data_IF_662180241899
#
_entry.id   IF_662180241899
#
_cell.length_a   1.000
_cell.length_b   1.000
_cell.length_c   1.000
_cell.angle_alpha   90.00
_cell.angle_beta   90.00
_cell.angle_gamma   90.00
#
_symmetry.space_group_name_H-M   'P 1'
#
loop_
_entity.id
_entity.type
_entity.pdbx_description
1 polymer ?
#
# COMPACT_ATOMS: atom_id res chain seq x y z
N UNK A 1 -20.00 -17.34 -28.41
CA UNK A 1 -18.68 -16.45 -27.70
C UNK A 1 -19.20 -15.31 -27.59
N UNK A 2 -20.24 -14.57 -26.91
CA UNK A 2 -20.37 -13.17 -26.90
C UNK A 2 -20.95 -12.41 -25.66
N UNK A 3 -21.33 -13.22 -24.74
CA UNK A 3 -21.70 -12.62 -23.29
C UNK A 3 -20.92 -12.57 -22.00
N UNK A 4 -19.24 -12.77 -22.64
CA UNK A 4 -18.51 -12.30 -21.63
C UNK A 4 -17.88 -10.67 -21.55
N UNK A 5 -17.79 -9.82 -22.47
CA UNK A 5 -17.83 -8.34 -22.51
C UNK A 5 -18.32 -7.30 -21.67
N UNK A 6 -19.96 -7.92 -21.98
CA UNK A 6 -20.66 -6.39 -21.55
C UNK A 6 -20.47 -6.46 -19.92
N UNK A 7 -20.20 -7.51 -19.22
CA UNK A 7 -20.01 -7.59 -17.80
C UNK A 7 -18.61 -6.43 -17.02
N UNK A 8 -18.12 -6.72 -17.53
CA UNK A 8 -16.41 -5.69 -16.85
C UNK A 8 -16.81 -4.24 -17.61
N UNK A 9 -17.58 -4.08 -17.79
CA UNK A 9 -17.96 -1.85 -17.92
C UNK A 9 -19.27 -1.60 -17.13
N UNK A 10 -19.55 -2.32 -16.71
CA UNK A 10 -20.99 -1.60 -15.70
C UNK A 10 -19.85 -1.62 -14.28
N UNK A 11 -19.09 -2.90 -13.92
CA UNK A 11 -18.17 -3.03 -12.32
C UNK A 11 -17.44 -1.69 -12.38
N UNK A 12 -16.49 -1.25 -13.35
CA UNK A 12 -15.84 -0.46 -13.36
C UNK A 12 -16.30 1.08 -12.95
N UNK A 13 -17.93 1.15 -13.46
CA UNK A 13 -18.46 2.87 -13.51
C UNK A 13 -19.04 2.63 -11.86
N UNK A 14 -19.42 1.25 -11.23
CA UNK A 14 -19.50 1.09 -10.01
C UNK A 14 -19.03 1.70 -9.34
N UNK A 15 -18.13 1.67 -9.39
CA UNK A 15 -16.54 1.96 -8.07
C UNK A 15 -16.91 3.90 -8.03
N UNK A 16 -16.44 3.89 -9.20
CA UNK A 16 -16.14 5.28 -9.79
C UNK A 16 -17.52 6.00 -9.15
N UNK A 17 -18.83 5.70 -9.44
CA UNK A 17 -19.96 6.16 -8.89
C UNK A 17 -19.79 6.04 -7.47
N UNK A 18 -19.63 5.06 -6.67
CA UNK A 18 -19.49 5.25 -5.58
C UNK A 18 -18.90 5.32 -4.95
N UNK A 19 -17.41 5.89 -5.41
CA UNK A 19 -16.55 7.00 -4.95
C UNK A 19 -17.01 8.64 -5.19
N UNK A 20 -17.86 8.84 -5.78
CA UNK A 20 -18.20 9.92 -6.25
C UNK A 20 -19.59 10.28 -5.21
N UNK A 21 -20.31 9.31 -4.82
CA UNK A 21 -21.70 9.40 -3.78
C UNK A 21 -21.31 9.39 -2.33
N UNK A 22 -19.78 8.63 -1.86
CA UNK A 22 -19.36 9.08 -0.56
C UNK A 22 -18.96 10.20 -0.33
N UNK A 23 -18.00 10.84 -1.80
CA UNK A 23 -17.40 11.84 -1.64
C UNK A 23 -18.54 13.47 -1.41
N UNK A 24 -20.01 13.03 -1.63
CA UNK A 24 -21.11 14.39 -1.79
C UNK A 24 -21.69 13.94 -0.03
N UNK A 25 -21.37 12.88 0.69
CA UNK A 25 -21.61 13.02 2.16
C UNK A 25 -21.02 13.55 3.04
N UNK A 26 -19.54 14.11 2.38
CA UNK A 26 -18.92 14.77 3.80
C UNK A 26 -19.64 16.12 4.04
N UNK A 27 -19.75 16.63 5.23
CA UNK A 27 -20.11 18.33 5.16
C UNK A 27 -19.04 18.79 5.24
N UNK A 28 -18.35 19.33 4.29
CA UNK A 28 -17.10 20.15 4.08
C UNK A 28 -16.48 21.28 4.92
N UNK A 29 -17.71 21.26 5.96
CA UNK A 29 -17.36 22.57 7.30
C UNK A 29 -16.72 22.15 8.07
N UNK A 30 -14.94 22.56 7.94
CA UNK A 30 -13.97 22.34 9.28
C UNK A 30 -13.75 20.97 9.12
N UNK A 31 -13.77 20.33 7.93
CA UNK A 31 -12.54 18.54 8.10
C UNK A 31 -11.50 19.35 7.20
N UNK A 32 -10.30 19.40 7.31
CA UNK A 32 -9.06 19.27 6.52
C UNK A 32 -9.17 17.87 5.80
N UNK A 33 -8.81 18.05 5.10
CA UNK A 33 -8.22 17.40 3.62
C UNK A 33 -6.91 17.21 3.18
N UNK A 34 -6.70 15.76 3.25
CA UNK A 34 -4.48 15.84 2.71
C UNK A 34 -4.66 15.01 1.90
N UNK A 35 -3.97 15.60 0.98
CA UNK A 35 -3.35 14.32 -0.21
C UNK A 35 -2.01 14.10 -0.25
N UNK A 36 -1.50 13.12 -0.33
CA UNK A 36 0.17 12.35 -0.13
C UNK A 36 0.48 11.46 -1.05
N UNK A 37 1.69 11.82 -1.25
CA UNK A 37 2.54 10.61 -2.05
C UNK A 37 3.70 9.98 -0.86
N UNK A 38 4.05 8.65 -1.29
CA UNK A 38 4.89 8.22 -0.56
C UNK A 38 6.29 8.21 -1.45
N UNK A 39 7.52 9.18 -0.85
CA UNK A 39 8.71 9.37 -1.83
C UNK A 39 9.20 7.86 -1.79
N UNK A 40 9.64 6.92 -0.79
CA UNK A 40 9.90 5.78 -1.11
C UNK A 40 10.00 4.65 -2.40
N UNK A 41 7.97 4.52 -2.40
CA UNK A 41 7.36 4.09 -3.05
C UNK A 41 7.57 4.78 -4.65
N UNK A 42 7.94 6.26 -4.74
CA UNK A 42 7.91 6.57 -6.05
C UNK A 42 9.48 6.42 -6.92
N UNK A 43 10.22 6.39 -5.69
CA UNK A 43 11.53 6.24 -6.03
C UNK A 43 11.92 4.20 -6.47
N UNK A 44 10.88 3.71 -6.05
CA UNK A 44 10.67 2.24 -6.87
C UNK A 44 10.18 2.36 -7.85
N UNK A 45 9.61 3.53 -8.98
CA UNK A 45 8.54 3.79 -9.76
C UNK A 45 7.29 3.18 -9.88
N UNK A 46 6.95 2.88 -8.17
CA UNK A 46 5.41 2.54 -8.02
C UNK A 46 4.91 3.98 -8.26
N UNK A 47 3.40 3.99 -8.62
CA UNK A 47 2.56 4.62 -8.25
C UNK A 47 2.04 5.19 -6.83
N UNK A 48 1.75 5.88 -6.04
CA UNK A 48 0.79 5.45 -4.96
C UNK A 48 -0.06 7.06 -4.89
N UNK A 49 -0.74 6.76 -3.74
CA UNK A 49 -1.71 8.19 -3.85
C UNK A 49 -1.82 7.21 -2.55
N UNK A 50 -2.36 8.58 -1.73
CA UNK A 50 -3.23 8.79 -0.33
C UNK A 50 -3.70 9.61 0.14
N UNK A 51 -4.96 9.86 0.85
CA UNK A 51 -5.66 10.64 1.07
C UNK A 51 -6.44 10.41 2.70
N UNK A 52 -6.04 11.96 3.63
CA UNK A 52 -6.31 11.89 4.90
C UNK A 52 -7.29 12.73 4.96
N UNK A 53 -8.38 11.84 6.04
CA UNK A 53 -9.26 12.88 6.18
C UNK A 53 -9.44 13.04 7.81
N UNK A 54 -9.31 14.17 8.16
CA UNK A 54 -9.51 14.93 9.72
C UNK A 54 -10.88 14.55 9.83
N UNK A 55 -11.23 13.09 10.82
CA UNK A 55 -12.32 12.77 11.39
C UNK A 55 -13.14 13.56 12.70
N UNK A 56 -11.76 13.72 13.60
CA UNK A 56 -11.64 14.58 14.89
C UNK A 56 -10.58 14.97 15.26
N UNK A 57 -10.86 16.21 15.91
CA UNK A 57 -9.52 16.91 16.62
C UNK A 57 -7.68 16.26 16.83
N UNK A 58 -8.05 14.41 16.93
CA UNK A 58 -7.19 13.73 17.38
C UNK A 58 -7.27 12.82 16.49
N UNK A 59 -7.89 12.80 15.65
CA UNK A 59 -8.20 11.66 14.79
C UNK A 59 -8.12 11.60 13.32
N UNK A 60 -7.61 11.23 12.53
CA UNK A 60 -7.63 10.95 11.00
C UNK A 60 -7.95 9.65 10.59
N UNK A 61 -8.03 9.80 9.75
CA UNK A 61 -7.94 8.17 8.51
C UNK A 61 -7.54 8.51 7.29
N UNK A 62 -6.31 7.83 6.82
CA UNK A 62 -5.57 7.58 6.11
C UNK A 62 -6.13 6.32 5.52
N UNK A 63 -6.43 6.75 3.62
CA UNK A 63 -6.16 5.62 3.24
C UNK A 63 -5.26 5.79 1.47
N UNK A 64 -4.47 5.03 1.67
CA UNK A 64 -3.38 5.04 1.12
C UNK A 64 -3.40 3.81 -0.61
N UNK A 65 -3.14 4.33 -1.55
CA UNK A 65 -3.33 2.94 -2.31
C UNK A 65 -2.07 3.06 -3.37
N UNK A 66 -1.71 2.09 -3.74
CA UNK A 66 -0.35 1.59 -4.20
C UNK A 66 -0.28 0.66 -5.74
N UNK A 67 0.38 1.09 -6.60
CA UNK A 67 -0.04 0.34 -7.86
C UNK A 67 1.65 0.33 -8.47
N UNK A 68 2.04 -1.11 -9.04
CA UNK A 68 3.34 -1.32 -10.15
C UNK A 68 3.12 -1.91 -10.85
N UNK A 69 3.03 -1.80 -12.06
CA UNK A 69 2.34 -2.59 -13.26
C UNK A 69 3.70 -3.06 -14.19
N UNK A 70 4.92 -2.78 -13.10
CA UNK A 70 6.25 -2.69 -14.03
C UNK A 70 7.13 -3.91 -13.96
N UNK A 71 7.50 -4.96 -15.60
CA UNK A 71 8.44 -5.31 -15.43
C UNK A 71 9.67 -4.71 -16.23
N UNK A 72 10.71 -4.84 -15.57
CA UNK A 72 11.72 -4.30 -15.71
C UNK A 72 12.74 -5.61 -16.61
N UNK A 73 14.06 -4.35 -17.51
CA UNK A 73 15.12 -5.36 -17.84
C UNK A 73 15.34 -6.58 -17.33
N UNK A 74 15.54 -7.46 -17.46
CA UNK A 74 16.25 -9.06 -17.24
C UNK A 74 14.99 -9.36 -16.75
N UNK A 75 13.51 -9.13 -17.32
CA UNK A 75 12.48 -9.93 -16.85
C UNK A 75 12.17 -9.48 -15.05
N UNK A 76 12.73 -8.79 -14.41
CA UNK A 76 12.77 -8.16 -13.28
C UNK A 76 10.97 -7.54 -12.74
N UNK A 77 10.55 -8.37 -12.04
CA UNK A 77 9.04 -8.23 -11.86
C UNK A 77 9.04 -7.93 -10.86
N UNK A 78 8.16 -6.70 -10.51
CA UNK A 78 7.95 -5.90 -9.11
C UNK A 78 6.47 -5.49 -9.27
N UNK A 79 5.55 -6.60 -10.06
CA UNK A 79 4.35 -6.39 -10.05
C UNK A 79 3.43 -6.23 -8.83
N UNK A 80 2.79 -4.95 -8.04
CA UNK A 80 2.16 -5.72 -7.30
C UNK A 80 0.71 -4.22 -6.98
N UNK A 81 0.08 -4.48 -6.18
CA UNK A 81 -1.22 -3.58 -6.07
C UNK A 81 -1.03 -3.31 -4.24
N UNK A 82 -1.64 -2.62 -3.58
CA UNK A 82 -1.86 -2.25 -2.14
C UNK A 82 -2.87 -1.72 -2.11
N UNK A 83 -3.56 -1.58 -1.29
CA UNK A 83 -4.74 -0.80 -0.37
C UNK A 83 -4.50 -0.54 1.47
N UNK A 84 -4.27 0.31 2.07
CA UNK A 84 -4.02 0.32 3.73
C UNK A 84 -4.64 1.65 4.08
N UNK A 85 -6.07 1.34 4.45
CA UNK A 85 -6.34 2.20 5.61
C UNK A 85 -5.63 2.06 6.63
N UNK A 86 -5.52 3.29 7.32
CA UNK A 86 -5.01 3.83 8.67
C UNK A 86 -6.10 4.52 9.50
N UNK A 87 -5.97 4.36 10.50
CA UNK A 87 -6.42 5.40 11.82
C UNK A 87 -5.55 5.67 12.42
N UNK A 88 -5.25 7.38 12.44
CA UNK A 88 -4.02 8.16 12.84
C UNK A 88 -4.66 8.28 14.08
N UNK A 89 -3.98 8.14 15.72
CA UNK A 89 -4.40 9.23 16.76
C UNK A 89 -3.19 10.26 16.67
N UNK A 90 -3.59 11.69 17.06
CA UNK A 90 -2.36 12.74 17.17
C UNK A 90 -2.17 13.08 18.45
N UNK A 91 -0.98 12.95 18.90
CA UNK A 91 -1.30 13.03 20.16
C UNK A 91 -1.13 14.97 20.73
N UNK A 92 -0.94 15.59 19.68
CA UNK A 92 -0.95 17.18 19.57
C UNK A 92 -2.09 17.58 19.06
N UNK A 93 -1.36 17.48 18.50
CA UNK A 93 -2.46 18.61 16.84
C UNK A 93 -2.68 17.60 15.40
N UNK A 94 -4.04 17.83 15.13
CA UNK A 94 -3.60 16.56 13.64
C UNK A 94 -3.04 17.26 12.67
N UNK A 95 -3.27 16.47 11.50
CA UNK A 95 -2.17 16.07 10.73
C UNK A 95 -0.39 17.00 11.24
N UNK A 96 0.00 17.01 12.57
CA UNK A 96 1.47 17.91 12.59
C UNK A 96 1.66 17.02 14.46
N UNK A 97 3.09 16.82 13.91
CA UNK A 97 4.15 16.23 15.28
C UNK A 97 3.88 15.03 15.52
N UNK A 98 3.51 14.43 16.29
CA UNK A 98 3.54 13.19 16.58
C UNK A 98 2.31 12.03 15.76
N UNK A 99 2.20 10.99 15.64
CA UNK A 99 1.15 9.84 15.79
C UNK A 99 1.44 8.60 15.37
N UNK A 100 0.41 7.85 16.20
CA UNK A 100 0.13 6.44 16.01
C UNK A 100 -0.88 6.16 14.86
N UNK A 101 -0.33 5.12 14.33
CA UNK A 101 -1.50 4.40 13.27
C UNK A 101 -1.42 3.33 13.62
N UNK A 102 -2.69 2.94 13.37
CA UNK A 102 -3.33 1.19 12.91
C UNK A 102 -3.76 1.34 11.59
N UNK A 103 -2.74 0.64 10.97
CA UNK A 103 -3.07 0.01 9.89
C UNK A 103 -3.93 -1.28 9.66
N UNK A 104 -4.40 -1.84 8.14
CA UNK A 104 -4.67 -2.55 7.69
C UNK A 104 -4.35 -3.11 6.56
N UNK A 105 -4.25 -4.15 5.90
CA UNK A 105 -3.70 -3.78 4.39
C UNK A 105 -4.13 -5.04 3.78
N UNK A 106 -4.16 -4.97 2.29
CA UNK A 106 -4.40 -6.01 1.60
C UNK A 106 -3.91 -5.59 -0.11
N UNK A 107 -3.89 -6.33 -0.76
CA UNK A 107 -3.19 -6.73 -2.05
C UNK A 107 -2.47 -8.25 -2.71
N UNK A 108 -2.12 -7.46 -3.78
CA UNK A 108 -1.71 -8.87 -4.41
C UNK A 108 -0.27 -8.18 -5.23
N UNK A 109 0.58 -9.70 -5.61
CA UNK A 109 2.02 -8.99 -5.87
C UNK A 109 1.95 -10.67 -7.13
N UNK A 110 2.93 -10.21 -7.98
CA UNK A 110 3.91 -11.00 -8.86
C UNK A 110 5.29 -10.24 -8.99
N UNK A 111 5.64 -11.15 -8.20
CA UNK A 111 7.68 -10.37 -7.43
C UNK A 111 8.17 -11.76 -8.22
N UNK A 112 9.25 -11.18 -8.72
CA UNK A 112 10.96 -12.64 -9.11
C UNK A 112 11.84 -11.91 -10.21
N UNK A 113 13.02 -12.68 -9.58
CA UNK A 113 14.09 -12.20 -10.77
C UNK A 113 14.76 -10.81 -10.03
N UNK A 114 14.53 -10.89 -8.77
CA UNK A 114 15.06 -9.55 -8.05
C UNK A 114 16.32 -10.13 -7.22
N UNK A 115 17.38 -9.82 -7.10
CA UNK A 115 18.38 -9.31 -6.55
C UNK A 115 18.42 -8.59 -5.60
N UNK A 116 17.79 -9.33 -4.07
CA UNK A 116 17.68 -9.03 -3.03
C UNK A 116 18.63 -9.69 -1.92
N UNK A 117 19.70 -9.35 -1.98
CA UNK A 117 20.99 -9.64 -0.79
C UNK A 117 20.62 -9.30 0.70
N UNK A 118 18.96 -10.29 1.49
CA UNK A 118 18.46 -9.72 2.48
C UNK A 118 17.23 -10.75 2.89
N UNK A 119 18.15 -11.40 4.69
CA UNK A 119 17.26 -12.28 5.62
C UNK A 119 16.23 -11.54 6.57
N UNK A 120 15.57 -11.83 6.57
CA UNK A 120 14.58 -10.31 7.73
C UNK A 120 13.25 -11.32 8.60
N UNK A 121 13.62 -11.53 9.67
CA UNK A 121 12.74 -11.80 10.42
C UNK A 121 11.77 -13.59 10.05
N UNK A 122 13.01 -14.27 10.16
CA UNK A 122 12.72 -15.52 9.31
C UNK A 122 12.50 -15.83 7.72
N UNK A 123 12.34 -14.61 7.04
CA UNK A 123 11.79 -14.66 5.26
C UNK A 123 13.14 -13.90 4.63
N UNK A 124 13.37 -15.58 4.09
CA UNK A 124 14.45 -15.58 2.84
C UNK A 124 14.21 -14.83 1.62
N UNK A 125 14.78 -13.09 1.51
CA UNK A 125 14.23 -12.81 0.27
C UNK A 125 15.20 -13.12 -0.70
N UNK A 126 16.71 -13.40 -0.40
CA UNK A 126 17.19 -14.04 -1.84
C UNK A 126 16.81 -14.90 -2.86
N UNK A 127 15.75 -16.09 -2.22
CA UNK A 127 14.87 -16.57 -2.82
C UNK A 127 14.31 -15.48 -4.30
N UNK A 128 14.28 -14.35 -4.35
CA UNK A 128 13.63 -13.65 -5.31
C UNK A 128 14.09 -13.64 -6.47
N UNK A 129 15.29 -14.04 -6.13
CA UNK A 129 16.47 -14.09 -7.38
C UNK A 129 16.18 -15.24 -8.26
N UNK A 130 16.24 -16.47 -8.13
CA UNK A 130 15.96 -17.60 -8.96
C UNK A 130 14.62 -18.31 -9.14
N UNK A 131 13.42 -17.65 -8.09
CA UNK A 131 12.03 -17.68 -8.18
C UNK A 131 10.64 -16.90 -8.46
N UNK A 132 9.70 -17.07 -8.61
CA UNK A 132 8.81 -15.88 -8.95
C UNK A 132 7.72 -16.27 -8.74
N UNK A 133 7.08 -15.78 -7.41
CA UNK A 133 5.81 -15.05 -5.78
C UNK A 133 5.00 -14.90 -6.79
N UNK A 134 3.61 -15.52 -6.91
CA UNK A 134 2.51 -14.60 -7.50
C UNK A 134 1.38 -15.20 -6.40
N UNK A 135 1.13 -14.04 -5.77
CA UNK A 135 -0.53 -14.65 -4.93
C UNK A 135 -0.98 -13.19 -4.05
N UNK A 136 -1.40 -13.24 -3.20
CA UNK A 136 -2.24 -12.00 -2.45
C UNK A 136 -1.71 -11.83 -0.90
N UNK A 137 -1.91 -11.01 -0.03
CA UNK A 137 -1.10 -10.66 1.31
C UNK A 137 -2.64 -9.71 1.57
N UNK A 138 -3.19 -10.22 3.03
CA UNK A 138 -3.50 -9.14 4.04
C UNK A 138 -2.91 -9.15 4.94
N UNK A 139 -3.13 -8.26 5.83
CA UNK A 139 -2.19 -8.15 7.39
C UNK A 139 -2.77 -6.06 8.23
N UNK A 140 -2.59 -6.47 8.82
CA UNK A 140 -2.38 -5.18 9.54
C UNK A 140 -1.07 -4.97 10.44
N UNK A 141 -1.03 -3.80 11.54
CA UNK A 141 -0.02 -3.13 12.50
C UNK A 141 -0.63 -2.35 13.10
N UNK A 142 0.98 -1.69 13.19
CA UNK A 142 1.04 -0.14 14.34
C UNK A 142 1.86 0.29 14.11
N UNK A 143 1.69 1.80 13.36
CA UNK A 143 3.04 2.50 12.80
C UNK A 143 3.26 3.50 13.84
N UNK A 144 4.02 4.63 14.26
CA UNK A 144 4.89 5.60 14.74
C UNK A 144 5.21 6.31 13.43
N UNK A 145 4.86 7.94 13.91
CA UNK A 145 5.35 8.91 12.68
C UNK A 145 5.11 10.08 13.11
N UNK A 146 5.85 10.69 12.48
CA UNK A 146 6.08 12.51 12.27
C UNK A 146 5.44 13.27 11.54
N UNK A 147 5.24 14.10 11.53
CA UNK A 147 4.85 15.09 10.61
C UNK A 147 5.38 16.44 11.11
N UNK A 148 6.51 17.02 9.57
CA UNK A 148 6.84 18.54 10.09
C UNK A 148 6.30 19.24 9.07
N UNK A 149 5.70 20.35 9.39
CA UNK A 149 5.00 21.20 8.85
C UNK A 149 6.18 22.31 8.27
N UNK A 150 6.64 22.17 7.02
CA UNK A 150 6.91 23.33 6.07
C UNK A 150 6.39 24.59 5.56
N UNK A 151 5.25 24.40 5.35
CA UNK A 151 4.60 25.67 4.91
C UNK A 151 3.12 25.37 5.36
N UNK A 152 2.09 26.36 4.96
CA UNK A 152 0.91 26.69 5.17
C UNK A 152 -0.03 25.51 4.72
N UNK A 153 0.57 24.72 3.46
CA UNK A 153 0.04 23.50 2.90
C UNK A 153 0.86 22.43 2.62
N UNK A 154 1.88 22.75 3.17
CA UNK A 154 3.28 21.39 2.83
C UNK A 154 3.55 21.16 3.64
N UNK A 155 3.25 19.36 4.12
CA UNK A 155 4.33 18.77 5.06
C UNK A 155 4.69 18.28 4.80
N UNK A 156 6.07 17.09 5.09
CA UNK A 156 6.87 16.12 5.18
C UNK A 156 6.49 15.62 6.15
N UNK A 157 6.04 13.93 6.31
CA UNK A 157 6.18 13.04 7.07
C UNK A 157 6.48 12.07 6.70
N UNK A 158 7.53 11.23 7.81
CA UNK A 158 8.00 9.66 8.28
C UNK A 158 7.33 9.03 8.97
N UNK A 159 6.81 7.85 8.71
CA UNK A 159 6.51 6.83 9.44
C UNK A 159 7.06 5.15 9.02
N UNK A 160 7.06 4.53 10.20
CA UNK A 160 7.62 3.33 10.33
C UNK A 160 6.90 2.67 10.93
N UNK A 161 6.31 0.99 10.70
CA UNK A 161 4.98 0.67 10.89
C UNK A 161 5.76 -1.24 11.12
N UNK A 162 5.47 -1.44 12.29
CA UNK A 162 5.36 -3.26 12.38
C UNK A 162 4.31 -3.97 12.64
N UNK A 163 3.72 -5.15 11.86
CA UNK A 163 2.62 -6.07 11.91
C UNK A 163 2.64 -6.95 11.56
N UNK A 164 1.77 -8.13 11.74
CA UNK A 164 1.63 -9.14 10.68
C UNK A 164 0.85 -9.33 9.46
N UNK A 165 1.18 -9.86 8.48
CA UNK A 165 0.53 -10.36 7.50
C UNK A 165 0.45 -11.74 7.08
N UNK A 166 -0.72 -12.41 6.28
CA UNK A 166 -0.84 -13.64 6.20
C UNK A 166 -0.60 -13.13 4.60
N UNK A 167 0.69 -13.77 4.12
CA UNK A 167 0.78 -13.95 2.54
C UNK A 167 0.12 -15.47 1.85
N UNK A 168 -0.62 -15.74 0.82
CA UNK A 168 -1.01 -16.81 0.55
C UNK A 168 -0.48 -16.33 -0.99
N UNK A 169 0.56 -17.98 -1.75
CA UNK A 169 1.24 -17.54 -2.79
C UNK A 169 1.58 -18.91 -3.33
N UNK A 170 1.90 -18.69 -4.95
CA UNK A 170 2.51 -19.78 -5.84
C UNK A 170 3.81 -19.59 -6.33
N UNK A 171 4.71 -20.48 -6.18
CA UNK A 171 6.10 -20.34 -6.44
C UNK A 171 6.26 -20.89 -7.59
N UNK A 172 7.27 -20.39 -8.69
CA UNK A 172 7.22 -20.97 -10.14
C UNK A 172 8.57 -21.17 -10.15
N UNK A 173 9.61 -21.87 -10.89
CA UNK A 173 10.72 -22.58 -10.89
C UNK A 173 11.69 -21.26 -11.65
N UNK A 174 11.38 -20.61 -12.07
CA UNK A 174 11.77 -19.61 -12.43
C UNK A 174 10.76 -17.85 -13.04
N UNK A 175 11.46 -16.77 -13.61
CA UNK A 175 10.57 -15.80 -13.66
C UNK A 175 9.87 -15.88 -15.05
N UNK A 176 10.15 -16.62 -16.03
CA UNK A 176 9.38 -17.50 -17.31
C UNK A 176 9.12 -18.41 -17.20
N UNK A 177 8.99 -19.31 -16.46
CA UNK A 177 8.25 -20.85 -15.93
C UNK A 177 7.25 -20.92 -15.91
N UNK A 178 6.36 -21.58 -16.75
CA UNK A 178 4.86 -21.57 -16.60
C UNK A 178 4.89 -22.90 -15.48
N UNK A 179 5.71 -23.79 -14.73
CA UNK A 179 5.87 -25.16 -14.17
C UNK A 179 5.68 -24.19 -12.58
N UNK A 180 4.87 -24.61 -11.93
CA UNK A 180 4.35 -24.45 -10.52
C UNK A 180 6.02 -25.47 -9.30
N UNK A 181 6.25 -25.09 -8.42
CA UNK A 181 7.17 -25.39 -7.88
C UNK A 181 5.65 -25.82 -6.85
N UNK A 182 5.10 -25.09 -6.01
CA UNK A 182 4.55 -24.75 -5.12
C UNK A 182 2.92 -24.04 -5.37
N UNK A 183 2.23 -24.80 -4.77
CA UNK A 183 0.72 -24.05 -5.19
C UNK A 183 0.16 -23.76 -3.87
N UNK A 184 -0.74 -22.87 -3.78
CA UNK A 184 -1.27 -22.49 -2.48
C UNK A 184 -0.19 -22.53 -1.52
N UNK A 185 0.73 -22.16 -1.03
CA UNK A 185 1.49 -22.13 0.20
C UNK A 185 1.56 -20.85 0.88
N UNK A 186 1.37 -20.93 1.98
CA UNK A 186 1.01 -20.01 2.86
C UNK A 186 2.18 -19.41 3.68
N UNK A 187 2.26 -17.92 4.17
CA UNK A 187 3.24 -17.60 4.78
C UNK A 187 3.09 -16.50 5.75
N UNK A 188 3.47 -16.77 7.17
CA UNK A 188 3.18 -15.52 8.51
C UNK A 188 4.04 -14.69 8.25
N UNK A 189 4.17 -13.74 8.01
CA UNK A 189 5.21 -12.91 8.65
C UNK A 189 4.99 -11.77 9.65
N UNK A 190 5.55 -12.25 10.34
CA UNK A 190 5.83 -10.48 11.07
C UNK A 190 7.20 -9.83 11.09
N UNK A 191 7.05 -8.40 10.78
CA UNK A 191 7.90 -7.29 10.99
C UNK A 191 7.70 -6.31 10.02
N UNK A 192 8.37 -5.11 10.04
CA UNK A 192 8.17 -4.52 9.43
C UNK A 192 7.04 -4.34 7.90
N UNK A 193 5.95 -3.90 8.06
CA UNK A 193 4.61 -3.62 7.61
C UNK A 193 4.57 -2.18 6.65
N UNK A 194 5.13 -1.10 7.21
CA UNK A 194 5.10 0.43 6.65
C UNK A 194 6.20 0.94 6.51
N UNK A 195 6.75 1.45 5.69
CA UNK A 195 7.81 2.70 5.82
C UNK A 195 7.33 3.84 4.67
N UNK A 196 7.36 4.82 5.18
CA UNK A 196 6.99 6.00 3.87
C UNK A 196 7.43 7.33 4.71
N UNK A 197 7.88 8.02 3.66
CA UNK A 197 8.40 9.37 3.77
C UNK A 197 7.25 10.21 2.77
N UNK A 198 6.47 10.81 3.19
CA UNK A 198 5.44 11.07 2.65
C UNK A 198 5.66 12.63 2.68
N UNK A 199 5.24 12.83 1.06
CA UNK A 199 4.79 14.70 0.87
C UNK A 199 3.38 14.87 1.02
N UNK A 200 2.78 15.97 1.42
CA UNK A 200 1.39 16.07 1.78
C UNK A 200 1.60 17.34 1.62
N UNK A 201 0.10 17.57 0.83
CA UNK A 201 -0.78 18.55 1.03
C UNK A 201 -1.98 19.09 1.67
N UNK A 202 -1.73 20.23 2.37
CA UNK A 202 -3.25 20.18 2.96
C UNK A 202 -4.23 21.29 2.63
N UNK A 203 -5.55 20.99 1.98
CA UNK A 203 -6.38 21.66 1.72
C UNK A 203 -6.93 23.39 2.79
#
# INVERSE_FOLDING_TARGET
MSALHSFNLSWKYSFVVAGLFVASFLPLRGQRVAVKTNLLADATTTFNIGVELALHPKWTLDVSGSYNPWTFRDNRKWQHWLVQPEARYWFCQKMSGHFLGFHVEGGAFNIGNLNVNMKLLGTDFRRLKDKRYEGWLAGGGIGYGYSWMVSRHWNIEAELGVGYHFVKYDAYQCAHCGSKLERKATHHYFGPTKAAINLIYNF
#
